data_IF_704229893408
#
_entry.id   IF_704229893408
#
_cell.length_a   1.000
_cell.length_b   1.000
_cell.length_c   1.000
_cell.angle_alpha   90.00
_cell.angle_beta   90.00
_cell.angle_gamma   90.00
#
_symmetry.space_group_name_H-M   'P 1'
#
loop_
_entity.id
_entity.type
_entity.pdbx_description
1 polymer ?
#
# COMPACT_ATOMS: atom_id res chain seq x y z
N UNK A 1 9.78 9.48 7.51
CA UNK A 1 9.72 9.71 6.70
C UNK A 1 8.64 9.77 5.20
N UNK A 2 8.25 10.06 4.61
CA UNK A 2 6.82 9.78 3.69
C UNK A 2 7.64 10.08 2.53
N UNK A 3 8.05 8.51 1.92
CA UNK A 3 8.43 8.86 0.20
C UNK A 3 7.06 7.67 -0.68
N UNK A 4 7.54 8.17 -1.84
CA UNK A 4 6.57 7.49 -3.40
C UNK A 4 7.43 6.54 -3.84
N UNK A 5 7.59 5.56 -3.79
CA UNK A 5 8.54 4.62 -4.55
C UNK A 5 7.97 3.64 -5.92
N UNK A 6 8.14 3.48 -6.60
CA UNK A 6 7.92 1.86 -7.35
C UNK A 6 8.31 0.58 -6.28
N UNK A 7 6.88 -0.41 -6.80
CA UNK A 7 7.20 -1.60 -5.53
C UNK A 7 8.71 -2.46 -6.09
N UNK A 8 8.79 -3.24 -5.07
CA UNK A 8 10.11 -3.95 -4.97
C UNK A 8 10.14 -5.24 -5.13
N UNK A 9 10.66 -6.02 -5.28
CA UNK A 9 10.32 -8.07 -5.03
C UNK A 9 10.86 -8.19 -3.80
N UNK A 10 9.46 -8.70 -2.81
CA UNK A 10 9.80 -9.20 -1.57
C UNK A 10 9.21 -8.24 -0.61
N UNK A 11 8.38 -7.10 -1.69
CA UNK A 11 7.79 -6.03 -0.80
C UNK A 11 6.80 -6.90 -0.18
N UNK A 12 6.28 -6.72 1.38
CA UNK A 12 5.35 -7.23 2.26
C UNK A 12 4.66 -6.03 2.91
N UNK A 13 3.16 -6.61 3.09
CA UNK A 13 2.43 -5.51 4.13
C UNK A 13 1.26 -6.49 4.41
N UNK A 14 0.32 -5.93 5.31
CA UNK A 14 -0.54 -6.71 6.17
C UNK A 14 -1.65 -5.67 5.38
N UNK A 15 -2.48 -6.33 4.39
CA UNK A 15 -3.81 -5.36 3.68
C UNK A 15 -4.92 -5.24 4.79
N UNK A 16 -5.61 -3.84 4.51
CA UNK A 16 -6.38 -3.38 5.15
C UNK A 16 -7.55 -4.95 5.70
N UNK A 17 -7.84 -5.33 6.94
CA UNK A 17 -9.04 -6.25 7.20
C UNK A 17 -8.26 -7.76 7.84
N UNK A 18 -6.69 -8.19 7.45
CA UNK A 18 -6.27 -9.18 6.99
C UNK A 18 -5.32 -9.06 8.71
N UNK A 19 -5.18 -9.87 9.15
CA UNK A 19 -4.51 -9.88 10.35
C UNK A 19 -2.81 -10.54 9.82
N UNK A 20 -2.08 -10.92 8.49
CA UNK A 20 -1.23 -11.68 8.55
C UNK A 20 -0.72 -10.61 7.19
N UNK A 21 0.98 -10.58 7.46
CA UNK A 21 1.60 -10.50 6.21
C UNK A 21 1.57 -10.68 4.57
N UNK A 22 1.08 -10.21 3.72
CA UNK A 22 1.09 -10.85 2.41
C UNK A 22 1.87 -10.00 1.62
N UNK A 23 2.73 -11.31 0.81
CA UNK A 23 3.91 -10.28 -0.22
C UNK A 23 3.08 -9.84 -1.53
N UNK A 24 3.60 -8.64 -1.68
CA UNK A 24 3.11 -7.49 -2.68
C UNK A 24 2.52 -8.06 -3.87
N UNK A 25 3.57 -9.21 -4.56
CA UNK A 25 3.55 -9.76 -5.33
C UNK A 25 2.45 -10.84 -5.69
N UNK A 26 2.08 -11.66 -4.73
CA UNK A 26 0.95 -12.38 -3.73
C UNK A 26 -0.41 -11.77 -3.95
N UNK A 27 -0.37 -10.14 -3.89
CA UNK A 27 -1.55 -9.38 -3.47
C UNK A 27 -1.97 -9.09 -5.31
N UNK A 28 -0.73 -8.54 -5.77
CA UNK A 28 -1.21 -8.08 -6.89
C UNK A 28 -1.70 -9.23 -7.82
N UNK A 29 -1.50 -10.81 -7.77
CA UNK A 29 -2.50 -11.88 -8.18
C UNK A 29 -3.58 -11.96 -7.99
N UNK A 30 -3.76 -11.63 -6.20
CA UNK A 30 -5.14 -11.87 -6.42
C UNK A 30 -5.94 -10.92 -6.60
N UNK A 31 -5.68 -9.53 -6.55
CA UNK A 31 -6.14 -8.15 -7.10
C UNK A 31 -6.23 -8.43 -8.58
N UNK A 32 -6.05 -9.25 -9.62
CA UNK A 32 -5.86 -9.55 -11.12
C UNK A 32 -5.11 -8.51 -11.78
N UNK A 33 -4.11 -7.84 -11.05
CA UNK A 33 -3.34 -6.68 -11.78
C UNK A 33 -2.31 -7.34 -12.99
N UNK A 34 -2.53 -6.93 -14.09
CA UNK A 34 -1.98 -7.00 -15.29
C UNK A 34 -0.07 -7.18 -14.72
N UNK A 35 0.60 -7.86 -15.47
CA UNK A 35 2.42 -7.53 -14.40
C UNK A 35 2.43 -6.46 -15.56
N UNK A 36 2.10 -5.80 -16.74
CA UNK A 36 2.79 -4.50 -17.54
C UNK A 36 2.23 -3.31 -16.28
N UNK A 37 1.25 -3.54 -15.44
CA UNK A 37 0.50 -2.49 -14.88
C UNK A 37 1.18 -2.44 -13.25
N UNK A 38 1.60 -3.47 -12.99
CA UNK A 38 2.18 -3.47 -11.71
C UNK A 38 3.63 -2.45 -11.42
N UNK A 39 4.46 -1.88 -12.77
CA UNK A 39 5.27 -1.10 -12.33
C UNK A 39 5.53 0.12 -12.38
N UNK A 40 3.98 0.53 -12.53
CA UNK A 40 3.59 1.52 -12.61
C UNK A 40 2.81 2.16 -11.47
N UNK A 41 2.21 1.11 -10.77
CA UNK A 41 1.76 1.12 -9.46
C UNK A 41 2.63 1.92 -8.20
N UNK A 42 2.45 3.18 -8.02
CA UNK A 42 3.16 4.46 -6.83
C UNK A 42 3.07 2.94 -5.77
N UNK A 43 3.80 3.10 -4.70
CA UNK A 43 3.59 2.70 -3.10
C UNK A 43 3.99 3.87 -2.57
N UNK A 44 3.31 4.34 -1.44
CA UNK A 44 3.31 5.10 -0.51
C UNK A 44 4.09 4.69 0.80
N UNK A 45 5.44 5.16 1.12
CA UNK A 45 6.21 4.03 2.20
C UNK A 45 6.29 5.25 3.21
N UNK A 46 6.73 4.69 4.60
CA UNK A 46 7.16 5.76 5.69
C UNK A 46 8.80 4.59 5.93
N UNK A 47 9.92 5.28 5.07
CA UNK A 47 10.56 4.50 5.45
C UNK A 47 10.93 3.25 4.51
N UNK A 48 10.94 1.87 4.78
CA UNK A 48 10.83 0.37 4.47
C UNK A 48 9.44 0.11 4.33
N UNK A 49 8.14 0.41 5.60
CA UNK A 49 7.18 -0.05 5.97
C UNK A 49 6.06 0.64 4.67
N UNK A 50 5.07 -0.30 4.13
CA UNK A 50 4.31 0.43 2.90
C UNK A 50 3.16 0.17 3.69
N UNK A 51 2.14 1.98 3.54
CA UNK A 51 1.20 2.47 3.72
C UNK A 51 0.27 2.40 3.28
N UNK A 52 0.85 2.19 1.86
CA UNK A 52 -0.49 2.41 0.87
C UNK A 52 -0.04 2.01 -0.33
N UNK A 53 -0.80 1.08 -1.63
CA UNK A 53 -0.43 0.61 -2.45
C UNK A 53 -1.67 1.63 -3.49
N UNK A 54 -0.84 2.66 -4.36
CA UNK A 54 -1.72 3.89 -4.15
C UNK A 54 -2.73 3.12 -5.50
N UNK A 55 -4.27 3.19 -5.15
CA UNK A 55 -5.19 3.40 -6.18
C UNK A 55 -5.93 1.87 -5.58
N UNK A 56 -5.31 1.10 -5.04
CA UNK A 56 -5.44 -0.17 -4.27
C UNK A 56 -5.94 0.05 -2.75
N UNK A 57 -5.03 -0.64 -1.50
CA UNK A 57 -5.12 -0.96 -0.53
C UNK A 57 -4.02 -0.45 0.23
N UNK A 58 -4.55 0.09 1.77
CA UNK A 58 -3.55 0.69 2.60
C UNK A 58 -3.01 -0.91 3.69
N UNK A 59 -2.06 -0.50 3.96
CA UNK A 59 -1.79 -1.26 5.01
C UNK A 59 -2.65 -1.29 6.74
N UNK A 60 -2.76 -2.33 6.85
CA UNK A 60 -3.74 -2.23 8.01
C UNK A 60 -3.19 -1.57 9.61
N UNK A 61 -1.93 -1.40 9.38
CA UNK A 61 -1.29 -0.56 10.10
C UNK A 61 -1.53 0.65 10.62
N UNK A 62 -1.93 1.36 9.03
CA UNK A 62 -2.37 2.62 8.82
C UNK A 62 -3.41 3.15 9.01
N UNK A 63 -4.40 2.23 9.36
CA UNK A 63 -5.99 2.64 9.31
C UNK A 63 -5.60 3.64 10.89
N UNK A 64 -6.83 4.44 10.45
CA UNK A 64 -7.29 5.20 11.39
C UNK A 64 -8.17 4.27 12.37
N UNK A 65 -8.07 4.61 13.82
CA UNK A 65 -8.67 3.93 14.68
C UNK A 65 -9.32 4.88 15.63
N UNK A 66 -10.09 4.02 16.67
CA UNK A 66 -10.79 5.32 17.88
C UNK A 66 -9.92 6.08 18.46
N UNK A 67 -9.84 7.01 18.79
CA UNK A 67 -8.73 7.68 19.47
C UNK A 67 -7.45 8.11 18.56
N UNK A 68 -7.48 8.01 17.11
CA UNK A 68 -6.46 8.61 15.94
C UNK A 68 -6.71 10.48 16.37
N UNK A 69 -5.71 11.09 16.79
CA UNK A 69 -5.65 12.42 17.08
C UNK A 69 -5.66 13.33 15.73
N UNK A 70 -4.79 12.80 15.21
CA UNK A 70 -3.97 13.78 13.92
C UNK A 70 -4.31 12.40 12.59
N UNK A 71 -4.51 12.92 11.60
CA UNK A 71 -5.13 12.11 10.19
C UNK A 71 -4.22 13.26 8.91
N UNK A 72 -3.36 11.95 8.63
CA UNK A 72 -2.95 12.34 7.33
C UNK A 72 -3.83 11.89 6.25
N UNK A 73 -4.22 12.97 5.18
CA UNK A 73 -5.20 12.82 4.00
C UNK A 73 -4.05 12.80 2.46
N UNK A 74 -4.26 11.95 2.15
CA UNK A 74 -3.66 12.06 0.72
C UNK A 74 -4.43 11.14 -0.05
N UNK A 75 -4.48 11.57 -1.40
CA UNK A 75 -4.96 11.43 -2.51
C UNK A 75 -4.40 11.19 -4.12
N UNK A 76 -5.02 9.76 -4.56
CA UNK A 76 -4.90 9.65 -6.11
C UNK A 76 -5.73 10.83 -6.98
N UNK A 77 -4.87 11.53 -7.51
CA UNK A 77 -5.77 12.15 -8.58
C UNK A 77 -5.42 11.76 -9.79
N UNK A 78 -6.54 11.33 -10.75
CA UNK A 78 -6.48 11.11 -12.24
C UNK A 78 -5.87 12.54 -12.60
N UNK A 79 -5.56 12.25 -13.69
CA UNK A 79 -5.22 13.79 -14.89
C UNK A 79 -6.34 13.52 -15.91
#
# INVERSE_FOLDING_TARGET
PLFVRPWKFGDRFIPLGLRKEKKLQDFFVDEKIPREKRKTIPILVDGEKIIWIVGYRIDDRAKVKPGTKKVLIIKLREM
#
